data_IF_229235635316
#
_entry.id   IF_229235635316
#
_cell.length_a   1.000
_cell.length_b   1.000
_cell.length_c   1.000
_cell.angle_alpha   90.00
_cell.angle_beta   90.00
_cell.angle_gamma   90.00
#
_symmetry.space_group_name_H-M   'P 1'
#
loop_
_entity.id
_entity.type
_entity.pdbx_description
1 polymer ?
#
# COMPACT_ATOMS: atom_id res chain seq x y z
N UNK A 1 3.12 56.29 85.98
CA UNK A 1 1.90 56.04 85.33
C UNK A 1 2.38 55.48 83.88
N UNK A 2 2.29 54.03 83.15
CA UNK A 2 2.37 53.72 82.12
C UNK A 2 1.07 53.15 81.88
N UNK A 3 0.52 53.16 81.20
CA UNK A 3 -0.94 52.01 80.58
C UNK A 3 -0.26 51.12 79.34
N UNK A 4 -0.62 50.23 80.00
CA UNK A 4 -0.27 49.31 78.27
C UNK A 4 -1.13 49.42 77.13
N UNK A 5 -0.77 48.84 76.65
CA UNK A 5 -1.76 49.01 74.86
C UNK A 5 -1.79 47.42 74.54
N UNK A 6 -3.23 47.23 74.59
CA UNK A 6 -3.86 45.54 74.53
C UNK A 6 -3.41 45.82 72.53
N UNK A 7 -3.08 44.78 72.19
CA UNK A 7 -3.31 44.67 70.82
C UNK A 7 -4.06 43.65 70.39
N UNK A 8 -5.31 43.51 69.72
CA UNK A 8 -6.20 42.47 69.59
C UNK A 8 -5.92 42.15 68.16
N UNK A 9 -5.09 40.72 67.70
CA UNK A 9 -5.56 40.10 66.92
C UNK A 9 -6.02 39.42 66.28
N UNK A 10 -6.93 40.37 64.89
CA UNK A 10 -7.84 39.31 64.61
C UNK A 10 -7.25 38.55 63.63
N UNK A 11 -7.49 37.19 63.76
CA UNK A 11 -7.51 35.89 62.75
C UNK A 11 -8.62 36.09 61.55
N UNK A 12 -8.25 36.39 60.45
CA UNK A 12 -8.89 36.17 59.20
C UNK A 12 -8.49 34.60 58.67
N UNK A 13 -9.66 33.21 59.52
CA UNK A 13 -10.02 32.32 58.60
C UNK A 13 -10.09 32.43 57.08
N UNK A 14 -9.06 32.69 56.25
CA UNK A 14 -9.21 32.33 54.92
C UNK A 14 -9.57 30.63 54.22
N UNK A 15 -11.13 30.51 54.31
CA UNK A 15 -11.72 29.29 53.99
C UNK A 15 -11.01 29.36 52.25
N UNK A 16 -9.75 28.15 52.16
CA UNK A 16 -9.74 28.78 50.48
C UNK A 16 -10.14 26.92 49.97
N UNK A 17 -11.12 27.29 49.63
CA UNK A 17 -12.32 26.20 48.90
C UNK A 17 -11.07 25.31 47.50
N UNK A 18 -10.32 24.43 47.73
CA UNK A 18 -9.91 24.06 47.18
C UNK A 18 -10.75 23.19 45.80
N UNK A 19 -11.02 23.79 45.17
CA UNK A 19 -11.90 23.14 43.55
C UNK A 19 -11.28 22.39 43.58
N UNK A 20 -11.05 20.99 43.77
CA UNK A 20 -10.80 19.64 43.13
C UNK A 20 -11.29 19.88 41.81
N UNK A 21 -10.24 20.18 40.83
CA UNK A 21 -10.40 19.84 39.45
C UNK A 21 -10.80 18.23 39.29
N UNK A 22 -11.92 17.96 38.97
CA UNK A 22 -12.32 16.91 38.42
C UNK A 22 -11.27 16.22 37.26
N UNK A 23 -10.46 15.26 37.11
CA UNK A 23 -9.82 14.76 36.81
C UNK A 23 -10.85 14.24 35.61
N UNK A 24 -10.55 14.48 34.17
CA UNK A 24 -11.07 13.79 33.40
C UNK A 24 -11.09 12.68 33.16
N UNK A 25 -12.13 11.39 33.01
CA UNK A 25 -11.86 10.09 33.29
C UNK A 25 -10.75 9.75 32.44
N UNK A 26 -9.60 9.44 32.63
CA UNK A 26 -8.51 9.09 31.75
C UNK A 26 -9.03 7.96 30.97
N UNK A 27 -9.08 8.54 29.47
CA UNK A 27 -9.56 7.32 28.53
C UNK A 27 -8.80 6.27 28.83
N UNK A 28 -9.69 5.04 28.50
CA UNK A 28 -8.53 3.18 28.53
C UNK A 28 -7.94 3.16 27.87
N UNK A 29 -6.67 2.42 28.19
CA UNK A 29 -5.59 2.39 26.67
C UNK A 29 -6.61 1.39 25.68
N UNK A 30 -6.03 1.68 25.11
CA UNK A 30 -6.91 0.55 23.25
C UNK A 30 -5.76 0.03 22.84
N UNK A 31 -6.19 -1.22 22.25
CA UNK A 31 -5.07 -2.14 21.13
C UNK A 31 -6.13 -2.65 20.15
N UNK A 32 -5.39 -2.16 19.09
CA UNK A 32 -6.28 -2.67 17.89
C UNK A 32 -4.69 -3.67 17.27
N UNK A 33 -5.53 -5.00 17.64
CA UNK A 33 -4.46 -5.79 17.08
C UNK A 33 -5.20 -6.37 15.83
N UNK A 34 -4.34 -6.06 15.06
CA UNK A 34 -4.20 -6.69 13.54
C UNK A 34 -3.19 -7.94 13.04
N UNK A 35 -4.61 -8.61 13.07
CA UNK A 35 -3.63 -10.06 12.74
C UNK A 35 -3.51 -9.73 11.50
N UNK A 36 -2.08 -10.33 10.79
CA UNK A 36 -1.68 -10.44 9.44
C UNK A 36 -0.70 -11.70 8.93
N UNK A 37 -0.86 -12.05 7.65
CA UNK A 37 0.35 -12.91 7.28
C UNK A 37 0.91 -12.44 5.99
N UNK A 38 1.94 -11.29 5.80
CA UNK A 38 2.25 -10.82 4.80
C UNK A 38 3.08 -11.36 3.87
N UNK A 39 2.86 -11.89 2.47
CA UNK A 39 3.45 -12.72 1.88
C UNK A 39 4.16 -12.13 0.46
N UNK A 40 5.29 -12.27 0.75
CA UNK A 40 6.01 -12.12 -0.64
C UNK A 40 5.61 -13.00 -2.10
N UNK A 41 5.63 -11.98 -3.18
CA UNK A 41 5.18 -13.05 -4.23
C UNK A 41 6.02 -13.81 -4.76
N UNK A 42 7.25 -12.95 -4.42
CA UNK A 42 8.70 -14.09 -4.69
C UNK A 42 9.55 -13.26 -4.22
N UNK A 43 10.70 -13.50 -3.85
CA UNK A 43 11.82 -13.04 -2.92
C UNK A 43 13.33 -13.84 -2.78
N UNK A 44 13.50 -14.91 -1.71
CA UNK A 44 14.09 -16.19 -1.87
C UNK A 44 13.68 -17.28 -2.47
N UNK A 45 12.04 -17.19 -3.41
CA UNK A 45 11.49 -18.53 -3.86
C UNK A 45 11.17 -17.54 -5.03
N UNK A 46 10.26 -18.46 -6.11
CA UNK A 46 9.57 -17.69 -7.42
C UNK A 46 8.06 -17.70 -7.09
N UNK A 47 7.21 -17.02 -8.17
CA UNK A 47 5.89 -17.08 -8.01
C UNK A 47 5.09 -18.37 -7.82
N UNK A 48 5.86 -19.30 -8.72
CA UNK A 48 5.22 -20.75 -8.70
C UNK A 48 5.10 -21.35 -7.13
N UNK A 49 6.36 -21.62 -6.55
CA UNK A 49 6.50 -22.18 -5.36
C UNK A 49 5.16 -21.21 -4.52
N UNK A 50 5.72 -19.83 -4.72
CA UNK A 50 4.13 -18.91 -3.87
C UNK A 50 2.56 -19.54 -4.36
N UNK A 51 2.48 -19.68 -5.36
CA UNK A 51 1.19 -20.01 -5.65
C UNK A 51 1.20 -21.52 -5.15
N UNK A 52 1.63 -22.34 -5.47
CA UNK A 52 1.90 -23.72 -4.96
C UNK A 52 1.45 -24.10 -3.41
N UNK A 53 2.52 -23.31 -2.34
CA UNK A 53 3.22 -23.81 -1.28
C UNK A 53 2.22 -22.61 -0.13
N UNK A 54 2.77 -21.48 -0.49
CA UNK A 54 1.95 -19.83 -0.09
C UNK A 54 0.84 -19.83 0.72
N UNK A 55 0.74 -18.92 -1.04
CA UNK A 55 -1.11 -18.89 -1.02
C UNK A 55 -2.29 -20.00 -0.44
N UNK A 56 -1.80 -21.76 -0.52
CA UNK A 56 -2.24 -22.72 -0.08
C UNK A 56 -2.36 -22.44 1.37
N UNK A 57 -1.33 -22.18 2.19
CA UNK A 57 -0.76 -22.32 3.82
C UNK A 57 -1.55 -21.17 4.47
N UNK A 58 -1.75 -19.81 3.64
CA UNK A 58 -2.20 -18.61 4.01
C UNK A 58 -3.74 -19.28 3.95
N UNK A 59 -4.47 -19.48 3.18
CA UNK A 59 -5.36 -19.59 2.70
C UNK A 59 -6.27 -20.62 3.36
N UNK A 60 -5.57 -22.16 3.98
CA UNK A 60 -6.04 -23.05 4.62
C UNK A 60 -6.06 -22.81 5.97
N UNK A 61 -4.75 -22.28 6.08
CA UNK A 61 -4.48 -21.71 7.92
C UNK A 61 -5.27 -21.08 8.28
N UNK A 62 -5.63 -20.20 7.49
CA UNK A 62 -6.63 -18.70 8.21
C UNK A 62 -8.21 -19.30 8.12
N UNK A 63 -8.73 -19.92 6.78
CA UNK A 63 -9.96 -20.60 7.24
C UNK A 63 -10.28 -21.80 8.23
N UNK A 64 -9.11 -22.15 8.70
CA UNK A 64 -8.94 -22.98 10.31
C UNK A 64 -9.37 -22.30 11.25
N UNK A 65 -8.28 -21.04 11.56
CA UNK A 65 -8.30 -20.46 12.95
C UNK A 65 -10.08 -19.38 12.97
N UNK A 66 -10.59 -18.80 11.71
CA UNK A 66 -11.79 -18.35 11.29
C UNK A 66 -12.60 -19.19 11.70
N UNK A 67 -12.87 -20.63 11.77
CA UNK A 67 -13.91 -21.69 11.78
C UNK A 67 -13.68 -21.67 13.49
N UNK A 68 -12.81 -21.62 14.11
CA UNK A 68 -12.37 -22.25 15.51
C UNK A 68 -12.46 -20.84 16.67
N UNK A 69 -11.84 -19.58 16.20
CA UNK A 69 -12.13 -18.42 17.14
C UNK A 69 -13.06 -17.34 16.43
N UNK A 70 -14.51 -17.24 17.55
CA UNK A 70 -15.30 -16.18 16.81
C UNK A 70 -15.04 -14.86 16.74
N UNK A 71 -14.07 -14.33 17.44
CA UNK A 71 -13.47 -13.05 17.50
C UNK A 71 -12.49 -12.76 16.89
N UNK A 72 -11.86 -13.41 16.16
CA UNK A 72 -10.32 -13.61 15.12
C UNK A 72 -10.66 -13.12 13.65
N UNK A 73 -9.87 -11.80 13.69
CA UNK A 73 -10.64 -11.00 11.95
C UNK A 73 -8.65 -11.42 11.10
N UNK A 74 -9.23 -11.31 10.47
CA UNK A 74 -7.82 -11.73 9.53
C UNK A 74 -7.58 -10.71 8.57
N UNK A 75 -6.37 -9.81 8.21
CA UNK A 75 -6.56 -8.92 7.38
C UNK A 75 -5.27 -9.52 6.34
N UNK A 76 -5.50 -9.42 4.70
CA UNK A 76 -4.19 -9.97 3.98
C UNK A 76 -4.87 -9.30 2.67
N UNK A 77 -3.57 -8.44 1.51
CA UNK A 77 -3.54 -7.40 1.27
C UNK A 77 -3.06 -8.28 -0.32
N UNK A 78 -2.89 -7.26 -1.25
CA UNK A 78 -3.03 -8.27 -2.72
C UNK A 78 -3.68 -8.29 -3.59
N UNK A 79 -4.74 -7.60 -4.23
CA UNK A 79 -5.67 -8.52 -5.51
C UNK A 79 -4.95 -9.74 -6.25
N UNK A 80 -3.84 -9.71 -6.90
CA UNK A 80 -3.57 -10.81 -7.39
C UNK A 80 -3.18 -12.01 -6.44
N UNK A 81 -3.01 -12.31 -4.95
CA UNK A 81 -3.13 -12.87 -4.32
C UNK A 81 -4.79 -14.11 -4.39
N UNK A 82 -5.54 -12.95 -4.16
CA UNK A 82 -7.04 -13.36 -4.43
C UNK A 82 -7.19 -14.04 -5.44
N UNK A 83 -6.78 -13.31 -6.15
CA UNK A 83 -7.08 -13.89 -8.12
C UNK A 83 -6.20 -15.27 -7.92
N UNK A 84 -5.20 -15.52 -7.24
CA UNK A 84 -4.64 -16.93 -7.31
C UNK A 84 -5.65 -18.00 -6.37
N UNK A 85 -5.81 -17.14 -5.40
CA UNK A 85 -6.69 -18.10 -4.62
C UNK A 85 -8.13 -18.66 -4.96
N UNK A 86 -8.46 -17.91 -6.09
CA UNK A 86 -9.71 -18.08 -7.04
C UNK A 86 -9.38 -18.99 -7.93
N UNK A 87 -8.58 -19.11 -8.48
CA UNK A 87 -7.69 -19.84 -9.59
C UNK A 87 -7.51 -21.77 -9.16
N UNK A 88 -6.72 -21.50 -8.37
CA UNK A 88 -5.83 -22.66 -8.01
C UNK A 88 -6.60 -23.56 -6.73
N UNK A 89 -8.02 -22.70 -6.19
CA UNK A 89 -8.36 -23.10 -4.86
C UNK A 89 -9.68 -22.84 -4.49
N UNK A 90 -10.60 -23.47 -5.88
CA UNK A 90 -12.09 -22.54 -5.90
C UNK A 90 -12.85 -22.76 -4.44
N UNK A 91 -12.88 -23.97 -3.76
CA UNK A 91 -13.59 -24.59 -3.32
C UNK A 91 -13.50 -23.80 -1.41
N UNK A 92 -12.23 -23.60 -1.35
CA UNK A 92 -12.26 -22.74 -0.17
C UNK A 92 -12.10 -21.21 -0.57
N UNK A 93 -11.79 -20.85 -1.59
CA UNK A 93 -12.33 -19.40 -1.93
C UNK A 93 -13.85 -19.07 -2.00
N UNK A 94 -14.28 -19.73 -2.11
CA UNK A 94 -15.74 -19.73 -1.88
C UNK A 94 -16.49 -19.79 -0.03
N UNK A 95 -15.48 -20.21 0.66
CA UNK A 95 -15.56 -20.27 2.06
C UNK A 95 -14.60 -18.73 2.70
N UNK A 96 -13.74 -18.43 1.99
CA UNK A 96 -13.01 -17.04 2.17
C UNK A 96 -14.23 -16.41 1.90
N UNK A 97 -15.04 -16.27 0.66
CA UNK A 97 -16.03 -15.07 0.70
C UNK A 97 -16.88 -15.02 1.22
N UNK A 98 -17.45 -16.09 1.86
CA UNK A 98 -18.44 -16.11 3.30
C UNK A 98 -17.48 -15.17 4.29
N UNK A 99 -16.76 -15.45 4.74
CA UNK A 99 -16.15 -14.37 6.23
C UNK A 99 -15.70 -13.30 5.26
N UNK A 100 -15.27 -12.92 4.27
CA UNK A 100 -15.29 -11.50 3.99
C UNK A 100 -16.84 -10.91 3.97
N UNK A 101 -17.76 -11.69 3.85
CA UNK A 101 -19.17 -11.19 4.17
C UNK A 101 -19.51 -10.63 5.65
N UNK A 102 -18.74 -11.31 6.45
CA UNK A 102 -18.94 -11.75 8.13
C UNK A 102 -18.19 -10.24 8.58
N UNK A 103 -17.43 -10.01 7.61
CA UNK A 103 -16.10 -8.70 8.01
C UNK A 103 -15.27 -9.74 8.96
N UNK A 104 -15.05 -10.46 8.80
CA UNK A 104 -13.94 -11.61 9.50
C UNK A 104 -12.63 -12.02 8.82
N UNK A 105 -12.72 -12.06 7.70
CA UNK A 105 -11.83 -12.09 6.86
C UNK A 105 -11.62 -9.93 5.59
N UNK A 106 -10.89 -9.54 6.48
CA UNK A 106 -10.65 -8.13 5.82
C UNK A 106 -9.73 -8.16 4.94
N UNK A 107 -10.01 -7.46 3.66
CA UNK A 107 -9.35 -7.08 2.19
C UNK A 107 -8.88 -5.83 3.03
N UNK A 108 -7.35 -5.76 3.09
CA UNK A 108 -5.97 -5.04 3.00
C UNK A 108 -5.93 -4.08 2.06
N UNK A 109 -5.43 -2.86 2.12
CA UNK A 109 -4.38 -2.22 1.25
C UNK A 109 -4.73 -1.79 0.09
N UNK A 110 -6.09 -2.22 -0.15
CA UNK A 110 -6.51 -1.24 -1.83
C UNK A 110 -5.87 -1.59 -2.92
N UNK A 111 -4.43 -2.47 -3.22
CA UNK A 111 -4.01 -2.29 -4.44
C UNK A 111 -4.10 -3.53 -4.99
N UNK A 112 -3.64 -4.08 -5.81
CA UNK A 112 -3.51 -5.43 -7.05
C UNK A 112 -2.37 -6.08 -6.56
N UNK A 113 -0.99 -5.16 -6.05
CA UNK A 113 0.48 -6.05 -5.20
C UNK A 113 0.55 -4.85 -4.41
N UNK A 114 1.48 -5.54 -3.64
CA UNK A 114 1.87 -4.56 -2.41
C UNK A 114 3.51 -3.90 -2.90
N UNK A 115 2.93 -3.03 -4.05
CA UNK A 115 4.29 -2.64 -4.56
C UNK A 115 5.46 -1.68 -4.38
N UNK A 116 6.63 -1.20 -4.53
CA UNK A 116 7.04 -0.34 -3.81
C UNK A 116 6.78 0.71 -4.12
N UNK A 117 6.94 2.13 -3.73
CA UNK A 117 6.27 3.24 -3.57
C UNK A 117 7.32 4.73 -3.95
N UNK A 118 8.92 4.27 -4.59
CA UNK A 118 9.54 5.10 -4.56
C UNK A 118 9.70 5.21 -6.39
N UNK A 119 9.79 3.95 -6.87
CA UNK A 119 10.63 4.05 -7.26
C UNK A 119 8.97 4.22 -8.70
N UNK A 120 7.62 4.12 -8.82
CA UNK A 120 6.80 3.53 -9.51
C UNK A 120 6.24 5.25 -9.61
N UNK A 121 5.45 5.28 -11.25
CA UNK A 121 5.40 6.42 -11.38
C UNK A 121 3.93 6.63 -10.55
N UNK A 122 3.44 7.74 -10.17
CA UNK A 122 1.95 8.48 -9.70
C UNK A 122 0.81 7.97 -10.35
N UNK A 123 1.36 7.37 -11.64
CA UNK A 123 0.22 6.60 -12.37
C UNK A 123 -0.35 5.52 -11.95
N UNK A 124 0.87 4.58 -12.23
CA UNK A 124 1.12 3.16 -11.85
C UNK A 124 0.94 2.77 -10.64
N UNK A 125 0.79 3.85 -9.84
CA UNK A 125 0.52 3.68 -8.26
C UNK A 125 -0.87 4.07 -8.44
N UNK A 126 -1.37 4.94 -8.34
CA UNK A 126 -3.12 4.99 -8.62
C UNK A 126 -3.70 3.95 -9.45
N UNK A 127 -3.05 3.32 -10.65
CA UNK A 127 -3.72 2.01 -11.28
C UNK A 127 -3.27 0.98 -10.38
N UNK A 128 -2.68 0.75 -10.02
CA UNK A 128 -2.17 -0.81 -8.89
C UNK A 128 -3.05 -0.12 -7.68
N UNK A 129 -3.63 0.91 -6.96
CA UNK A 129 -5.02 0.85 -6.61
C UNK A 129 -6.39 0.91 -6.85
N UNK A 130 -6.27 1.15 -8.18
CA UNK A 130 -7.55 1.23 -8.73
C UNK A 130 -8.01 -0.35 -9.18
N UNK A 131 -6.71 -1.24 -9.70
CA UNK A 131 -6.81 -2.51 -10.24
C UNK A 131 -7.17 -3.30 -8.93
N UNK A 132 -6.46 -3.07 -7.89
CA UNK A 132 -6.85 -3.71 -6.62
C UNK A 132 -8.34 -3.38 -6.29
N UNK A 133 -8.66 -2.25 -6.60
CA UNK A 133 -10.45 -1.80 -6.24
C UNK A 133 -11.46 -2.70 -6.93
N UNK A 134 -10.97 -2.10 -8.10
CA UNK A 134 -11.87 -2.71 -9.32
C UNK A 134 -11.98 -4.66 -9.25
N UNK A 135 -11.56 -4.96 -8.63
CA UNK A 135 -11.30 -6.21 -8.46
C UNK A 135 -11.59 -6.90 -6.91
N UNK A 136 -11.95 -6.26 -6.35
CA UNK A 136 -12.27 -6.52 -4.63
C UNK A 136 -14.21 -6.34 -5.26
N UNK A 137 -14.38 -5.11 -5.46
CA UNK A 137 -15.88 -4.58 -6.16
C UNK A 137 -16.53 -5.58 -6.47
N UNK A 138 -15.81 -6.25 -7.58
CA UNK A 138 -16.36 -7.53 -8.56
C UNK A 138 -16.53 -8.72 -7.91
N UNK A 139 -15.26 -9.06 -6.81
CA UNK A 139 -15.27 -10.25 -6.23
C UNK A 139 -15.83 -10.02 -5.01
N UNK A 140 -15.94 -9.34 -4.40
CA UNK A 140 -15.89 -9.27 -2.59
C UNK A 140 -17.67 -8.05 -2.73
N UNK A 141 -17.85 -6.99 -3.36
CA UNK A 141 -18.85 -6.10 -3.18
C UNK A 141 -18.27 -5.29 -1.95
N UNK A 142 -17.17 -5.06 -2.33
CA UNK A 142 -16.65 -3.97 -1.14
C UNK A 142 -15.10 -3.66 -1.68
N UNK A 143 -14.73 -2.69 -0.74
CA UNK A 143 -13.84 -1.92 -1.01
C UNK A 143 -12.74 -1.90 0.26
N UNK A 144 -11.14 -1.88 -0.37
CA UNK A 144 -10.33 -1.55 1.23
C UNK A 144 -10.44 -0.13 1.25
N UNK A 145 -9.95 0.71 2.42
CA UNK A 145 -9.93 2.17 2.54
C UNK A 145 -8.57 2.50 2.96
N UNK A 146 -7.44 1.75 3.04
CA UNK A 146 -6.13 1.86 4.03
C UNK A 146 -4.95 1.39 3.03
N UNK A 147 -4.01 2.21 3.00
CA UNK A 147 -2.29 1.84 2.70
C UNK A 147 -2.09 0.13 3.70
N UNK A 148 -1.67 -0.76 3.24
CA UNK A 148 -1.55 -1.67 3.78
C UNK A 148 -0.05 -1.94 3.40
N UNK A 149 1.13 -1.59 3.69
CA UNK A 149 2.56 -1.82 3.00
C UNK A 149 3.41 -2.03 3.97
N UNK A 150 3.40 -3.44 4.70
CA UNK A 150 4.28 -3.98 6.27
C UNK A 150 5.43 -3.51 5.58
N UNK A 151 5.89 -4.16 4.33
CA UNK A 151 7.62 -4.36 4.29
C UNK A 151 7.73 -3.75 3.22
N UNK A 152 7.34 -2.63 2.71
CA UNK A 152 8.29 -1.86 1.71
C UNK A 152 9.07 -0.85 2.18
N UNK A 153 10.38 -0.55 1.35
CA UNK A 153 11.91 -0.09 1.88
C UNK A 153 11.90 1.20 1.75
N UNK A 154 10.52 2.01 2.42
CA UNK A 154 10.78 3.35 2.10
C UNK A 154 9.35 3.79 1.65
N UNK A 155 9.07 5.43 1.76
CA UNK A 155 7.50 5.86 1.41
C UNK A 155 7.69 7.33 0.78
N UNK A 156 7.32 7.68 -0.68
CA UNK A 156 7.52 8.96 -0.97
C UNK A 156 6.64 10.34 -0.79
N UNK A 157 6.96 10.91 -0.56
CA UNK A 157 6.03 12.40 -0.06
C UNK A 157 4.57 12.56 -0.49
N UNK A 158 4.30 11.99 -2.05
CA UNK A 158 3.10 11.54 -2.82
C UNK A 158 2.35 11.00 -2.61
N UNK A 159 2.64 10.06 -1.54
CA UNK A 159 1.79 9.31 -0.83
C UNK A 159 0.62 9.13 -0.43
N UNK A 160 0.67 10.25 0.61
CA UNK A 160 -0.65 10.67 1.08
C UNK A 160 -1.66 11.19 -0.01
N UNK A 161 -1.20 12.28 -0.61
CA UNK A 161 -1.56 12.78 -1.92
C UNK A 161 -2.48 11.54 -2.68
N UNK A 162 -1.71 10.89 -3.09
CA UNK A 162 -2.20 9.99 -4.05
C UNK A 162 -3.76 9.18 -3.00
N UNK A 163 -3.36 8.62 -1.80
CA UNK A 163 -4.13 8.20 -1.03
C UNK A 163 -5.13 8.64 -0.80
N UNK A 164 -5.07 10.16 -0.12
CA UNK A 164 -6.72 11.07 -0.15
C UNK A 164 -7.40 10.81 -1.39
N UNK A 165 -6.49 11.60 -3.11
CA UNK A 165 -7.02 11.47 -4.07
C UNK A 165 -7.99 9.94 -4.30
N UNK A 166 -7.54 9.02 -3.86
CA UNK A 166 -7.93 7.54 -4.10
C UNK A 166 -9.27 7.42 -3.40
N UNK A 167 -9.11 8.42 -2.82
CA UNK A 167 -10.41 8.13 -1.08
C UNK A 167 -9.76 6.97 0.01
N UNK A 168 -9.04 7.07 0.04
CA UNK A 168 -8.35 5.97 1.24
C UNK A 168 -7.97 7.10 2.46
N UNK A 169 -8.05 6.54 3.41
CA UNK A 169 -7.90 7.62 4.67
C UNK A 169 -6.38 7.26 5.83
N UNK A 170 -5.90 6.10 5.56
CA UNK A 170 -4.79 5.74 6.69
C UNK A 170 -4.20 4.55 5.59
N UNK A 171 -2.68 4.59 6.58
CA UNK A 171 -1.43 3.82 5.96
C UNK A 171 -0.82 3.44 7.54
N UNK A 172 -0.47 2.00 6.78
CA UNK A 172 -0.34 1.43 8.05
C UNK A 172 1.48 0.40 7.45
N UNK A 173 2.29 0.43 8.31
CA UNK A 173 4.10 -0.61 7.73
C UNK A 173 4.46 -0.64 9.10
N UNK A 174 5.50 -1.26 8.89
CA UNK A 174 6.35 -1.93 10.39
C UNK A 174 7.72 -1.61 9.88
N UNK A 175 8.05 -1.35 8.61
CA UNK A 175 9.00 -1.45 8.24
C UNK A 175 10.11 -0.37 8.21
N UNK A 176 9.35 0.95 9.01
CA UNK A 176 10.14 1.95 9.62
C UNK A 176 10.51 1.83 10.86
N UNK A 177 10.34 0.84 11.68
CA UNK A 177 10.58 0.60 13.40
C UNK A 177 11.40 -0.25 13.00
N UNK A 178 12.92 -0.55 12.26
CA UNK A 178 14.11 -1.58 12.27
C UNK A 178 14.80 -1.41 13.50
N UNK A 179 14.52 -0.94 14.69
CA UNK A 179 15.01 -0.45 15.78
C UNK A 179 15.90 -1.71 16.18
N UNK A 180 17.12 -1.78 16.43
CA UNK A 180 17.69 -2.69 17.28
C UNK A 180 18.20 -3.56 16.35
N UNK A 181 18.75 -3.62 14.97
CA UNK A 181 19.31 -4.53 14.36
C UNK A 181 20.68 -3.59 14.31
N UNK A 182 21.96 -4.56 14.93
CA UNK A 182 23.01 -4.22 15.18
C UNK A 182 23.85 -3.78 13.96
N UNK A 183 23.76 -3.13 12.76
CA UNK A 183 23.75 -2.91 11.58
C UNK A 183 22.90 -1.87 11.16
N UNK A 184 21.88 -1.70 11.48
CA UNK A 184 20.72 -0.34 11.12
C UNK A 184 20.62 1.18 11.87
N UNK A 185 21.30 1.14 13.15
CA UNK A 185 21.19 2.24 14.17
C UNK A 185 19.95 2.38 14.23
N UNK A 186 19.03 3.45 14.57
CA UNK A 186 17.69 4.13 15.22
C UNK A 186 17.05 4.54 13.72
N UNK A 187 15.54 4.01 14.12
CA UNK A 187 14.78 4.44 13.23
C UNK A 187 13.96 5.50 13.86
N UNK A 188 14.31 6.14 12.34
CA UNK A 188 14.07 7.82 12.02
C UNK A 188 12.49 8.04 11.80
N UNK A 189 11.62 7.06 11.96
CA UNK A 189 10.08 7.76 11.84
C UNK A 189 9.47 8.66 13.10
N UNK A 190 8.97 9.86 12.58
CA UNK A 190 8.50 10.72 13.39
C UNK A 190 7.47 10.41 14.66
N UNK A 191 6.65 9.28 14.29
CA UNK A 191 5.99 9.06 15.63
C UNK A 191 5.26 7.74 15.47
N UNK A 192 4.81 7.06 15.88
CA UNK A 192 3.97 5.70 16.33
C UNK A 192 2.49 5.74 15.55
N UNK A 193 1.74 6.99 15.86
CA UNK A 193 0.40 7.17 15.52
C UNK A 193 0.24 8.74 14.87
N UNK A 194 0.41 9.24 14.24
CA UNK A 194 0.18 10.80 13.43
C UNK A 194 -0.74 10.73 12.56
N UNK A 195 -0.47 12.12 11.79
CA UNK A 195 -1.28 12.45 10.51
C UNK A 195 0.23 12.67 9.74
N UNK A 196 0.04 12.21 8.65
CA UNK A 196 1.14 12.32 7.21
C UNK A 196 0.53 13.16 6.48
N UNK A 197 0.82 13.92 6.29
CA UNK A 197 0.38 15.41 5.02
C UNK A 197 1.12 15.50 3.54
N UNK A 198 0.06 15.02 2.89
CA UNK A 198 0.90 15.34 1.74
C UNK A 198 1.50 16.67 0.87
N UNK A 199 2.33 16.52 -0.64
CA UNK A 199 2.32 17.66 -1.07
C UNK A 199 1.38 18.86 -1.24
N UNK A 200 0.31 18.37 -1.48
CA UNK A 200 -1.27 19.70 -1.73
C UNK A 200 -1.61 19.42 -0.42
N UNK A 201 -0.87 19.55 0.77
CA UNK A 201 -1.78 20.14 1.75
C UNK A 201 -2.76 18.89 2.45
N UNK A 202 -3.17 17.64 1.74
CA UNK A 202 -4.42 16.67 2.22
C UNK A 202 -3.15 15.86 3.28
N UNK A 203 -4.12 15.06 4.12
CA UNK A 203 -3.33 14.46 5.20
C UNK A 203 -4.31 13.08 5.16
N UNK A 204 -3.43 12.05 5.91
CA UNK A 204 -4.06 10.63 6.13
C UNK A 204 -3.52 10.05 7.74
N UNK A 205 -4.08 9.51 8.18
CA UNK A 205 -3.46 9.18 9.56
C UNK A 205 -3.07 8.36 9.10
N UNK A 206 -1.39 8.31 9.67
CA UNK A 206 -0.19 6.62 9.78
C UNK A 206 0.03 6.31 11.20
N UNK A 207 -0.38 4.86 11.04
CA UNK A 207 0.29 4.14 12.30
C UNK A 207 1.08 3.00 12.01
N UNK A 208 2.05 3.31 13.13
CA UNK A 208 2.87 2.11 12.68
C UNK A 208 2.47 0.90 13.43
N UNK A 209 2.79 -0.21 12.67
CA UNK A 209 1.90 -1.73 13.43
C UNK A 209 3.42 -2.80 14.15
N UNK A 210 4.29 -2.03 14.23
CA UNK A 210 5.62 -2.52 14.89
C UNK A 210 6.03 -4.34 14.15
N UNK A 211 6.64 -4.95 14.52
CA UNK A 211 6.77 -6.24 13.89
C UNK A 211 5.63 -7.33 13.67
N UNK A 212 5.55 -7.88 12.78
CA UNK A 212 4.34 -8.40 12.31
C UNK A 212 5.03 -10.01 12.75
N UNK A 213 5.72 -10.64 13.56
CA UNK A 213 6.23 -11.55 13.80
C UNK A 213 6.24 -11.86 14.99
N UNK A 214 5.68 -10.64 16.00
CA UNK A 214 5.24 -10.93 17.46
C UNK A 214 3.86 -12.26 17.48
N UNK A 215 4.72 -12.78 18.97
CA UNK A 215 4.04 -14.18 19.36
C UNK A 215 3.72 -13.90 20.55
N UNK A 216 2.69 -14.24 21.33
CA UNK A 216 2.29 -14.44 22.77
C UNK A 216 1.25 -16.38 22.24
N UNK A 217 1.85 -16.74 23.85
CA UNK A 217 1.32 -18.04 24.09
C UNK A 217 -0.14 -18.45 24.78
N UNK A 218 -0.70 -17.87 24.69
CA UNK A 218 -2.18 -18.30 25.54
C UNK A 218 -2.52 -17.33 26.53
N UNK A 219 -2.09 -16.06 26.71
CA UNK A 219 -2.09 -15.15 27.75
C UNK A 219 -3.13 -14.22 28.10
N UNK A 220 -3.39 -14.30 28.88
CA UNK A 220 -4.56 -12.31 28.36
C UNK A 220 -3.75 -11.19 28.05
N UNK A 221 -4.14 -10.73 26.90
CA UNK A 221 -3.75 -9.49 26.97
C UNK A 221 -3.88 -8.24 27.32
N UNK A 222 -5.26 -8.46 28.07
CA UNK A 222 -5.65 -7.35 28.34
C UNK A 222 -4.42 -6.67 30.04
N UNK A 223 -3.70 -7.34 30.45
CA UNK A 223 -2.73 -7.17 31.75
C UNK A 223 -1.51 -7.21 30.63
N UNK A 224 -1.53 -7.36 29.35
CA UNK A 224 -0.03 -7.18 28.58
C UNK A 224 0.55 -5.76 29.00
N UNK A 225 1.68 -6.11 29.61
CA UNK A 225 2.62 -4.42 30.31
C UNK A 225 3.46 -4.11 28.94
N UNK A 226 3.82 -4.72 28.45
CA UNK A 226 4.20 -4.03 26.75
C UNK A 226 3.39 -3.57 26.22
N UNK A 227 2.29 -4.22 25.96
CA UNK A 227 1.24 -2.97 24.98
C UNK A 227 0.82 -1.72 25.76
N UNK A 228 0.37 -1.83 26.82
CA UNK A 228 0.25 -1.14 27.77
C UNK A 228 1.21 -0.24 27.76
N UNK A 229 2.15 -0.71 28.15
CA UNK A 229 3.69 0.66 28.19
C UNK A 229 3.43 1.63 26.36
N UNK A 230 3.69 0.59 25.03
CA UNK A 230 3.20 0.98 23.86
C UNK A 230 1.99 2.35 23.68
N UNK A 231 0.81 2.18 24.38
CA UNK A 231 -0.22 2.84 24.55
C UNK A 231 0.36 4.27 24.88
N UNK A 232 1.24 4.83 25.93
CA UNK A 232 1.72 5.71 26.50
C UNK A 232 2.60 6.44 25.45
N UNK A 233 2.98 5.88 24.52
CA UNK A 233 4.09 6.55 23.32
C UNK A 233 3.12 6.95 22.24
N UNK A 234 1.40 7.11 22.27
CA UNK A 234 0.89 7.62 21.04
C UNK A 234 0.15 8.53 22.53
N UNK A 235 -0.42 9.90 21.44
CA UNK A 235 -0.97 10.64 22.24
C UNK A 235 -2.62 10.22 22.22
N UNK A 236 -2.64 9.33 21.59
CA UNK A 236 -4.52 8.55 21.80
C UNK A 236 -4.35 7.66 23.01
N UNK A 237 -3.56 7.44 23.49
CA UNK A 237 -3.20 5.93 24.64
C UNK A 237 -3.74 5.23 24.09
N UNK A 238 -3.64 4.48 22.66
CA UNK A 238 -3.78 3.58 21.75
C UNK A 238 -2.80 3.27 21.53
N UNK A 239 -2.44 1.81 20.81
CA UNK A 239 -1.21 1.18 20.16
C UNK A 239 -2.08 0.59 18.81
N UNK A 240 -1.38 0.59 17.17
CA UNK A 240 -2.08 -0.11 16.28
C UNK A 240 -0.47 -1.35 16.07
N UNK A 241 -1.44 -2.47 16.57
CA UNK A 241 -0.65 -3.46 16.71
C UNK A 241 -0.50 -4.79 15.52
N UNK A 242 0.46 -5.04 14.70
CA UNK A 242 0.55 -6.17 13.95
C UNK A 242 0.91 -7.36 15.28
N UNK A 243 0.06 -8.51 14.04
CA UNK A 243 0.53 -9.82 14.87
C UNK A 243 0.43 -11.05 13.63
N UNK A 244 1.49 -11.89 13.40
CA UNK A 244 1.22 -12.73 12.18
C UNK A 244 2.72 -13.63 12.19
N UNK A 245 2.62 -13.64 10.65
CA UNK A 245 3.71 -13.74 10.05
C UNK A 245 4.13 -12.86 8.90
N UNK A 246 5.37 -12.74 8.51
CA UNK A 246 5.67 -12.52 7.08
C UNK A 246 6.45 -13.09 6.28
N UNK A 247 6.52 -12.74 5.33
CA UNK A 247 7.25 -13.08 3.95
C UNK A 247 6.90 -14.27 3.11
N UNK A 248 6.73 -15.60 4.18
CA UNK A 248 6.14 -16.16 3.42
C UNK A 248 4.62 -16.72 3.72
N UNK A 249 4.10 -15.73 4.22
CA UNK A 249 2.76 -15.83 4.42
C UNK A 249 2.44 -16.62 5.46
N UNK A 250 0.88 -17.25 5.36
CA UNK A 250 0.79 -18.59 6.45
C UNK A 250 -0.68 -17.89 8.04
N UNK A 251 -0.33 -17.67 8.69
CA UNK A 251 -1.26 -16.84 9.64
C UNK A 251 -0.61 -17.23 10.92
N UNK A 252 -1.21 -16.11 12.12
CA UNK A 252 -0.67 -16.21 13.58
C UNK A 252 -0.77 -17.38 14.33
N UNK A 253 0.25 -17.39 14.68
CA UNK A 253 0.18 -18.35 16.13
C UNK A 253 -1.50 -19.17 16.45
N UNK A 254 -1.83 -20.33 16.79
CA UNK A 254 -2.64 -20.70 17.97
C UNK A 254 -2.65 -19.64 19.01
N UNK A 255 -1.68 -19.74 19.56
CA UNK A 255 -1.57 -18.96 21.10
C UNK A 255 -1.45 -17.28 21.27
N UNK A 256 -1.14 -17.23 19.66
CA UNK A 256 -1.40 -15.31 19.56
C UNK A 256 -2.84 -15.31 19.53
N UNK A 257 -3.22 -16.07 18.34
CA UNK A 257 -5.24 -15.72 18.62
C UNK A 257 -5.55 -16.19 19.37
N UNK A 258 -5.13 -17.24 20.12
CA UNK A 258 -6.18 -17.63 21.83
C UNK A 258 -5.51 -15.60 22.65
N UNK A 259 -4.71 -15.62 22.56
CA UNK A 259 -4.20 -14.51 23.66
C UNK A 259 -5.18 -12.88 23.19
N UNK A 260 -5.40 -13.22 22.30
CA UNK A 260 -6.55 -11.97 21.49
C UNK A 260 -7.62 -12.04 22.01
N UNK A 261 -7.86 -13.68 21.72
CA UNK A 261 -9.58 -13.59 22.23
C UNK A 261 -9.54 -13.40 23.94
N UNK A 262 -8.48 -14.16 24.11
CA UNK A 262 -8.96 -14.13 25.89
C UNK A 262 -8.73 -12.65 26.26
N UNK A 263 -8.00 -11.49 25.97
CA UNK A 263 -7.59 -10.23 25.99
C UNK A 263 -8.59 -9.00 25.95
N UNK A 264 -9.55 -10.02 24.72
CA UNK A 264 -11.13 -9.33 24.61
C UNK A 264 -11.91 -9.37 25.34
N UNK A 265 -12.21 -10.53 26.21
CA UNK A 265 -13.01 -10.87 27.50
C UNK A 265 -12.24 -10.73 28.60
N UNK A 266 -10.99 -10.05 28.70
CA UNK A 266 -10.19 -10.02 30.02
C UNK A 266 -10.67 -8.55 30.93
N UNK A 267 -10.36 -8.01 31.81
CA UNK A 267 -10.80 -7.44 32.73
C UNK A 267 -9.72 -6.47 32.95
N UNK A 268 -8.35 -6.33 32.41
CA UNK A 268 -7.20 -5.21 32.53
C UNK A 268 -7.76 -3.88 32.49
N UNK A 269 -6.49 -3.28 32.39
CA UNK A 269 -5.94 -2.35 32.48
C UNK A 269 -6.13 -1.77 30.40
N UNK A 270 -6.62 -2.92 29.91
CA UNK A 270 -5.51 -2.43 28.73
C UNK A 270 -7.27 -3.05 27.95
N UNK A 271 -7.92 -2.48 26.54
CA UNK A 271 -8.68 -2.82 26.00
C UNK A 271 -8.63 -3.44 24.78
N UNK A 272 -8.43 -4.59 24.48
CA UNK A 272 -7.90 -5.65 22.79
C UNK A 272 -8.86 -5.03 21.88
N UNK A 273 -8.83 -5.00 20.93
CA UNK A 273 -9.89 -4.83 19.81
C UNK A 273 -9.19 -6.04 18.57
N UNK A 274 -9.66 -7.37 18.40
CA UNK A 274 -9.35 -7.59 17.50
C UNK A 274 -10.10 -7.17 16.18
N UNK A 275 -8.95 -6.37 15.23
CA UNK A 275 -9.66 -5.03 14.66
C UNK A 275 -9.00 -5.36 12.95
N UNK A 276 -9.70 -4.53 11.64
CA UNK A 276 -9.09 -4.39 10.55
C UNK A 276 -8.61 -3.44 10.99
N UNK A 277 -7.67 -3.75 9.19
CA UNK A 277 -6.45 -2.92 9.00
C UNK A 277 -6.69 -1.36 8.97
N UNK A 278 -8.14 -0.99 8.83
CA UNK A 278 -8.65 0.67 8.52
C UNK A 278 -9.05 0.84 9.81
N UNK A 279 -9.93 -0.25 10.73
CA UNK A 279 -10.59 -0.09 11.87
C UNK A 279 -10.13 1.30 12.81
N UNK A 280 -9.26 1.16 13.29
CA UNK A 280 -8.27 2.70 13.81
C UNK A 280 -8.49 3.92 12.93
N UNK A 281 -7.91 3.85 11.90
CA UNK A 281 -8.18 4.99 10.73
C UNK A 281 -10.13 5.75 10.92
N UNK A 282 -10.58 4.38 11.02
CA UNK A 282 -12.53 5.10 10.55
C UNK A 282 -12.89 5.38 12.23
N UNK A 283 -11.96 4.81 13.39
CA UNK A 283 -12.85 5.34 14.64
C UNK A 283 -12.19 6.93 15.04
N UNK A 284 -11.08 7.79 15.03
CA UNK A 284 -10.65 8.50 14.97
C UNK A 284 -11.24 9.63 13.54
N UNK A 285 -12.11 9.27 12.63
CA UNK A 285 -12.40 10.36 12.05
C UNK A 285 -13.33 11.41 12.59
N UNK A 286 -13.69 12.27 12.09
CA UNK A 286 -12.42 12.99 11.16
C UNK A 286 -11.20 13.71 11.86
N UNK A 287 -10.07 13.94 11.46
CA UNK A 287 -8.80 13.75 12.31
C UNK A 287 -8.54 15.11 12.43
N UNK A 288 -9.41 16.22 12.10
CA UNK A 288 -9.53 17.63 12.61
C UNK A 288 -9.69 18.13 13.96
N UNK A 289 -10.86 16.72 14.77
CA UNK A 289 -11.27 16.61 15.76
C UNK A 289 -9.82 16.38 16.62
N UNK A 290 -8.68 16.03 16.26
CA UNK A 290 -7.63 15.06 17.15
C UNK A 290 -6.82 15.87 17.41
N UNK A 291 -6.64 17.23 18.12
CA UNK A 291 -4.95 18.42 17.80
C UNK A 291 -3.80 18.01 18.35
N UNK A 292 -4.57 16.43 18.87
CA UNK A 292 -3.32 16.08 19.64
C UNK A 292 -2.15 15.07 18.61
N UNK A 293 -2.84 14.92 17.83
CA UNK A 293 -1.92 14.31 16.92
C UNK A 293 -1.23 15.15 16.26
N UNK A 294 0.29 14.40 16.38
CA UNK A 294 1.38 15.06 15.13
C UNK A 294 1.63 14.85 14.00
N UNK A 295 1.66 15.84 13.04
CA UNK A 295 1.57 16.17 11.82
C UNK A 295 3.15 16.18 11.66
N UNK A 296 3.33 15.07 10.27
CA UNK A 296 4.72 15.48 9.23
C UNK A 296 4.72 15.59 7.98
N UNK A 297 5.47 16.09 7.50
CA UNK A 297 5.96 16.54 6.52
C UNK A 297 6.96 16.01 5.73
N UNK A 298 6.44 15.17 4.38
CA UNK A 298 7.78 14.73 4.33
C UNK A 298 7.94 13.22 3.56
N UNK A 299 9.52 12.79 3.07
CA UNK A 299 9.15 11.70 2.57
C UNK A 299 9.40 10.48 4.08
N UNK A 300 9.59 9.33 3.87
CA UNK A 300 9.41 8.47 4.84
C UNK A 300 10.40 7.32 4.29
N UNK A 301 12.08 7.78 4.23
CA UNK A 301 12.92 6.77 3.56
C UNK A 301 13.35 6.18 4.93
N UNK A 302 14.03 5.22 4.26
CA UNK A 302 14.87 4.48 5.47
C UNK A 302 16.53 4.68 5.32
N UNK A 303 17.31 4.86 6.29
CA UNK A 303 18.88 4.86 6.38
C UNK A 303 19.79 4.20 5.97
N UNK A 304 19.24 2.87 6.08
CA UNK A 304 20.69 1.75 6.35
C UNK A 304 20.14 0.23 4.76
N UNK A 305 19.13 0.38 5.86
CA UNK A 305 18.15 -1.21 5.58
C UNK A 305 17.47 -0.61 4.28
N UNK A 306 17.53 -2.18 3.02
CA UNK A 306 17.00 -1.62 1.83
C UNK A 306 17.41 -0.14 1.06
N UNK A 307 18.06 0.12 1.33
CA UNK A 307 18.34 1.78 0.27
C UNK A 307 19.59 1.23 -1.06
N UNK A 308 19.92 0.38 -0.40
CA UNK A 308 21.32 -0.59 -1.48
C UNK A 308 20.48 -1.17 -2.91
N UNK A 309 19.05 -2.01 -2.40
CA UNK A 309 18.63 -2.12 -3.25
C UNK A 309 17.61 -1.32 -4.66
N UNK A 310 17.65 -0.23 -4.30
CA UNK A 310 17.78 0.52 -5.62
C UNK A 310 18.33 0.67 -6.78
N UNK A 311 19.05 0.74 -6.61
CA UNK A 311 20.49 0.67 -7.59
C UNK A 311 21.09 -0.82 -8.30
N UNK A 312 19.77 -1.72 -7.89
CA UNK A 312 20.66 -3.24 -8.28
C UNK A 312 19.80 -3.36 -9.27
N UNK A 313 19.63 -4.90 -9.77
CA UNK A 313 18.57 -5.00 -10.68
C UNK A 313 18.17 -3.46 -12.18
N UNK A 314 19.25 -3.48 -12.82
CA UNK A 314 19.01 -2.13 -13.35
C UNK A 314 17.33 -2.42 -14.44
N UNK A 315 17.84 -3.47 -15.21
CA UNK A 315 16.74 -4.01 -16.17
C UNK A 315 15.46 -3.74 -15.35
N UNK A 316 15.01 -4.16 -14.60
CA UNK A 316 13.68 -4.18 -13.76
C UNK A 316 12.96 -2.55 -13.82
N UNK A 317 13.85 -1.78 -13.15
CA UNK A 317 13.95 -0.10 -13.38
C UNK A 317 14.05 0.16 -14.89
N UNK A 318 14.33 -0.10 -15.93
CA UNK A 318 14.28 -0.08 -16.82
C UNK A 318 12.76 -0.27 -17.44
N UNK A 319 12.64 -1.91 -17.47
CA UNK A 319 11.77 -2.47 -18.34
C UNK A 319 10.06 -1.64 -17.22
N UNK A 320 9.92 -1.62 -16.17
CA UNK A 320 8.82 -0.39 -15.70
C UNK A 320 9.36 0.91 -16.01
N UNK A 321 9.69 1.46 -16.15
CA UNK A 321 9.99 2.53 -17.10
C UNK A 321 9.29 2.87 -18.47
N UNK A 322 10.06 1.71 -19.16
CA UNK A 322 9.73 1.90 -20.71
C UNK A 322 7.76 1.63 -20.63
N UNK A 323 7.35 0.28 -19.87
CA UNK A 323 5.82 0.28 -19.62
C UNK A 323 5.26 1.19 -19.20
N UNK A 324 5.49 2.10 -18.25
CA UNK A 324 4.92 3.10 -17.73
C UNK A 324 4.37 4.37 -19.12
N UNK A 325 5.46 4.41 -19.78
CA UNK A 325 5.76 5.26 -20.58
C UNK A 325 4.61 4.71 -22.10
N UNK A 326 5.49 3.80 -22.54
CA UNK A 326 4.21 3.02 -23.29
C UNK A 326 3.10 2.83 -23.57
N UNK A 327 2.83 2.26 -22.41
CA UNK A 327 1.13 2.15 -21.82
C UNK A 327 0.34 3.27 -21.67
N UNK A 328 1.06 4.43 -21.63
CA UNK A 328 -0.07 6.05 -21.36
C UNK A 328 0.04 6.32 -22.81
N UNK A 329 1.11 6.30 -23.73
CA UNK A 329 1.15 6.54 -25.48
C UNK A 329 0.15 5.40 -25.89
N UNK A 330 0.31 3.77 -25.66
CA UNK A 330 -0.87 3.20 -26.11
C UNK A 330 -2.60 3.73 -25.97
N UNK A 331 -2.61 3.77 -24.73
CA UNK A 331 -3.89 4.55 -24.27
C UNK A 331 -4.63 5.27 -24.94
N UNK A 332 -3.53 6.62 -25.14
CA UNK A 332 -3.97 7.62 -25.68
C UNK A 332 -4.09 7.49 -26.93
N UNK A 333 -3.62 6.95 -27.79
CA UNK A 333 -3.83 6.36 -29.25
C UNK A 333 -4.75 5.92 -29.64
N UNK A 334 -4.72 4.95 -28.70
CA UNK A 334 -6.13 4.19 -28.62
C UNK A 334 -7.32 4.71 -28.58
N UNK A 335 -7.45 5.54 -27.27
CA UNK A 335 -8.64 6.54 -27.15
C UNK A 335 -8.90 7.37 -28.43
N UNK A 336 -8.02 7.71 -29.30
CA UNK A 336 -8.06 8.63 -30.22
C UNK A 336 -8.38 8.05 -31.44
N UNK A 337 -7.82 6.93 -31.52
CA UNK A 337 -8.67 5.96 -32.84
C UNK A 337 -10.14 5.54 -32.55
N UNK A 338 -10.00 5.04 -31.30
CA UNK A 338 -11.75 4.81 -31.23
C UNK A 338 -12.93 6.20 -30.81
N UNK A 339 -12.15 7.64 -30.99
CA UNK A 339 -12.95 8.56 -30.85
C UNK A 339 -13.33 9.11 -32.14
N UNK A 340 -12.60 8.87 -33.02
CA UNK A 340 -12.33 9.11 -34.63
C UNK A 340 -13.75 8.06 -34.86
N UNK A 341 -13.65 6.99 -34.53
CA UNK A 341 -14.68 6.05 -35.05
C UNK A 341 -13.66 4.78 -36.01
N UNK A 342 -12.33 4.99 -35.94
CA UNK A 342 -11.64 4.10 -36.31
C UNK A 342 -11.40 2.51 -36.13
N UNK A 343 -11.20 2.63 -34.74
CA UNK A 343 -11.16 1.11 -34.32
C UNK A 343 -11.32 1.20 -32.74
N UNK A 344 -12.10 0.09 -32.26
CA UNK A 344 -12.40 0.14 -31.19
C UNK A 344 -11.26 0.00 -30.13
N UNK A 345 -11.37 0.51 -28.80
CA UNK A 345 -10.71 0.72 -27.76
C UNK A 345 -10.78 -0.75 -27.40
N UNK A 346 -9.32 -1.12 -26.96
CA UNK A 346 -9.08 -2.66 -26.78
C UNK A 346 -8.70 -2.38 -25.45
N UNK A 347 -9.78 -2.32 -24.74
CA UNK A 347 -9.54 -2.21 -22.69
C UNK A 347 -9.08 -3.67 -22.27
N UNK A 348 -9.70 -4.72 -22.60
CA UNK A 348 -9.41 -6.14 -21.96
C UNK A 348 -7.76 -6.65 -22.00
N UNK A 349 -6.99 -6.06 -23.49
CA UNK A 349 -5.93 -5.85 -23.95
C UNK A 349 -4.79 -5.33 -23.24
N UNK A 350 -5.58 -3.78 -22.69
CA UNK A 350 -4.99 -2.70 -21.85
C UNK A 350 -4.86 -3.34 -20.33
N UNK A 351 -5.70 -3.12 -19.98
CA UNK A 351 -5.92 -4.36 -18.48
C UNK A 351 -5.43 -5.27 -18.48
N UNK A 352 -5.42 -6.12 -19.02
CA UNK A 352 -3.92 -7.40 -19.07
C UNK A 352 -2.58 -6.54 -18.81
N UNK A 353 -2.09 -5.73 -20.11
CA UNK A 353 -0.33 -5.53 -19.81
C UNK A 353 -0.53 -4.90 -18.75
N UNK A 354 -1.39 -4.24 -17.99
CA UNK A 354 -1.36 -3.31 -16.85
C UNK A 354 -1.26 -3.99 -15.79
N UNK A 355 -2.51 -4.90 -15.33
CA UNK A 355 -1.88 -5.96 -14.40
C UNK A 355 -0.50 -6.68 -14.23
N UNK A 356 -0.34 -7.20 -15.60
CA UNK A 356 1.40 -7.84 -15.82
C UNK A 356 2.32 -7.21 -15.05
N UNK A 357 2.18 -6.00 -15.93
CA UNK A 357 3.90 -5.22 -15.55
C UNK A 357 3.36 -4.13 -13.86
N UNK A 358 2.60 -4.52 -12.95
CA UNK A 358 2.51 -3.90 -12.07
C UNK A 358 2.41 -4.47 -11.06
N UNK A 359 2.49 -5.64 -11.27
CA UNK A 359 2.73 -7.01 -10.22
C UNK A 359 4.15 -6.82 -10.27
N UNK A 360 5.22 -6.75 -11.08
CA UNK A 360 6.19 -6.75 -11.24
C UNK A 360 6.62 -5.40 -10.40
N UNK A 361 5.60 -4.41 -9.93
CA UNK A 361 6.41 -3.45 -9.05
C UNK A 361 6.93 -3.57 -7.56
N UNK A 362 6.29 -4.87 -7.48
CA UNK A 362 6.49 -5.35 -6.44
C UNK A 362 7.30 -5.33 -5.67
N UNK A 363 7.38 -4.81 -4.24
CA UNK A 363 8.53 -4.58 -3.16
C UNK A 363 9.93 -5.24 -3.12
N UNK A 364 9.97 -6.76 -3.67
CA UNK A 364 11.20 -7.22 -3.95
C UNK A 364 11.39 -7.36 -5.33
N UNK A 365 10.93 -7.27 -6.27
CA UNK A 365 10.89 -7.56 -7.49
C UNK A 365 11.29 -6.30 -8.22
N UNK A 366 10.88 -4.90 -8.60
CA UNK A 366 11.31 -3.63 -8.89
C UNK A 366 12.43 -3.11 -8.25
N UNK A 367 12.48 -3.45 -6.37
CA UNK A 367 13.89 -3.38 -5.87
C UNK A 367 15.04 -4.12 -6.09
N UNK A 368 14.93 -5.05 -6.76
CA UNK A 368 16.03 -6.17 -7.05
C UNK A 368 16.31 -6.84 -5.78
N UNK A 369 15.64 -7.16 -4.82
CA UNK A 369 16.02 -8.29 -3.66
C UNK A 369 15.78 -9.40 -4.15
N UNK A 370 15.09 -9.84 -4.61
CA UNK A 370 14.74 -11.75 -5.13
C UNK A 370 15.76 -12.35 -5.92
N UNK A 371 15.49 -13.46 -5.86
CA UNK A 371 17.00 -14.42 -6.33
C UNK A 371 16.56 -14.43 -7.75
N UNK A 372 17.75 -14.39 -8.62
CA UNK A 372 18.20 -14.60 -9.41
C UNK A 372 17.17 -15.58 -10.79
N UNK A 373 16.31 -16.68 -10.08
CA UNK A 373 14.90 -17.63 -10.50
C UNK A 373 13.99 -16.69 -10.81
N UNK A 374 13.61 -15.87 -9.36
CA UNK A 374 12.77 -14.97 -9.90
C UNK A 374 12.56 -13.66 -10.94
N UNK A 375 13.53 -13.46 -11.18
CA UNK A 375 13.98 -12.21 -12.20
C UNK A 375 13.64 -12.70 -13.50
N UNK A 376 13.41 -14.26 -14.03
CA UNK A 376 13.77 -14.82 -15.33
C UNK A 376 11.85 -14.80 -15.87
N UNK A 377 10.92 -14.91 -14.76
CA UNK A 377 9.65 -14.24 -14.75
C UNK A 377 9.45 -13.13 -14.80
N UNK A 378 10.04 -12.22 -13.90
CA UNK A 378 9.52 -10.83 -13.87
C UNK A 378 9.88 -10.04 -15.47
N UNK A 379 11.23 -10.67 -15.92
CA UNK A 379 11.59 -10.15 -17.12
C UNK A 379 10.65 -10.42 -18.61
N UNK A 380 10.42 -11.85 -18.18
CA UNK A 380 9.28 -12.48 -19.69
C UNK A 380 8.23 -11.39 -19.51
N UNK A 381 7.30 -11.21 -18.13
CA UNK A 381 6.23 -10.57 -18.21
C UNK A 381 6.41 -8.89 -18.66
N UNK A 382 7.13 -8.22 -17.99
CA UNK A 382 7.76 -7.33 -18.42
C UNK A 382 7.90 -7.19 -20.01
N UNK A 383 8.51 -7.68 -20.37
CA UNK A 383 8.55 -8.13 -21.64
C UNK A 383 7.09 -8.40 -23.19
N UNK A 384 6.36 -9.04 -22.20
CA UNK A 384 5.34 -9.21 -22.81
C UNK A 384 4.44 -8.10 -22.43
N UNK A 385 4.18 -7.35 -21.66
CA UNK A 385 3.48 -6.17 -21.23
C UNK A 385 3.84 -5.55 -22.35
N UNK A 386 5.58 -5.05 -22.66
CA UNK A 386 6.06 -4.16 -23.42
C UNK A 386 5.40 -4.12 -24.79
N UNK A 387 5.30 -5.63 -25.39
CA UNK A 387 5.09 -5.74 -26.41
C UNK A 387 3.58 -5.72 -27.12
N UNK A 388 2.30 -5.97 -25.69
CA UNK A 388 0.80 -6.10 -25.80
C UNK A 388 0.92 -4.37 -25.79
N UNK A 389 1.64 -3.24 -25.30
CA UNK A 389 1.41 -1.83 -25.25
C UNK A 389 2.01 -1.38 -27.16
N UNK A 390 3.51 -1.81 -27.26
CA UNK A 390 3.73 -1.86 -28.55
C UNK A 390 2.72 -2.03 -29.73
N UNK A 391 2.28 -3.05 -29.42
CA UNK A 391 0.90 -3.72 -30.25
C UNK A 391 -0.22 -2.93 -30.64
N UNK A 392 -0.78 -2.78 -29.08
CA UNK A 392 -1.92 -1.23 -29.27
C UNK A 392 -2.06 -0.43 -29.55
N UNK A 393 -0.44 0.43 -29.66
CA UNK A 393 0.32 1.68 -30.27
C UNK A 393 0.32 1.76 -31.29
N UNK A 394 0.84 0.71 -32.38
CA UNK A 394 1.31 0.68 -33.37
C UNK A 394 -0.19 0.45 -34.32
N UNK A 395 -0.86 -0.46 -33.63
CA UNK A 395 -2.38 -0.50 -34.38
C UNK A 395 -2.95 0.51 -34.04
N UNK A 396 -2.91 1.39 -33.38
CA UNK A 396 -3.82 2.76 -33.38
C UNK A 396 -3.49 3.58 -33.71
N UNK A 397 -2.14 3.94 -33.44
CA UNK A 397 -1.24 5.14 -34.76
C UNK A 397 -1.63 4.54 -36.25
N UNK A 398 -1.62 3.73 -36.85
CA UNK A 398 -1.31 2.75 -37.88
C UNK A 398 -2.93 3.20 -38.74
N UNK A 399 -4.09 2.83 -37.77
CA UNK A 399 -5.25 3.04 -37.95
C UNK A 399 -5.59 4.84 -38.09
N UNK A 400 -5.35 5.49 -37.07
CA UNK A 400 -5.32 7.34 -37.63
C UNK A 400 -4.71 7.12 -38.70
N UNK A 401 -3.42 6.70 -39.09
CA UNK A 401 -2.60 7.20 -40.21
C UNK A 401 -2.89 6.74 -41.46
N UNK A 402 -4.00 5.62 -42.01
CA UNK A 402 -4.68 5.36 -43.08
C UNK A 402 -5.57 6.31 -43.73
N UNK A 403 -6.36 7.18 -42.89
CA UNK A 403 -7.31 8.07 -42.59
C UNK A 403 -6.79 9.35 -42.56
N UNK A 404 -5.87 9.60 -42.49
CA UNK A 404 -4.84 10.80 -43.08
C UNK A 404 -4.60 11.06 -44.63
N UNK A 405 -5.04 12.09 -44.90
CA UNK A 405 -4.73 12.96 -46.58
C UNK A 405 -2.74 12.55 -46.59
N UNK A 406 -2.59 11.88 -46.84
CA UNK A 406 -1.10 11.55 -47.41
C UNK A 406 -0.37 11.44 -48.97
N UNK A 407 -1.51 12.18 -49.44
CA UNK A 407 -1.40 12.50 -51.13
C UNK A 407 -0.16 13.47 -51.33
N UNK A 408 1.23 13.43 -51.23
CA UNK A 408 2.36 14.42 -51.25
C UNK A 408 2.84 14.11 -52.45
N UNK A 409 3.87 14.97 -52.63
CA UNK A 409 4.84 14.76 -53.68
C UNK A 409 6.12 13.94 -53.28
N UNK A 410 6.44 13.14 -52.91
CA UNK A 410 6.95 11.96 -52.03
C UNK A 410 7.00 10.95 -51.29
N UNK A 411 7.38 10.62 -50.29
CA UNK A 411 7.44 9.67 -49.35
C UNK A 411 6.50 10.22 -48.29
N UNK A 412 5.53 9.99 -47.39
CA UNK A 412 5.00 10.70 -46.75
C UNK A 412 4.96 9.55 -45.72
N UNK A 413 5.73 10.53 -44.34
CA UNK A 413 6.28 10.31 -43.13
C UNK A 413 4.96 11.29 -41.92
N UNK A 414 4.69 9.70 -41.06
CA UNK A 414 3.42 10.56 -39.98
C UNK A 414 4.22 10.50 -38.78
N UNK A 415 4.32 11.31 -37.69
CA UNK A 415 4.60 11.63 -36.65
C UNK A 415 3.40 11.79 -35.73
N UNK A 416 3.15 11.14 -34.60
CA UNK A 416 2.18 10.57 -33.78
C UNK A 416 2.82 11.46 -32.39
N UNK A 417 1.99 12.61 -32.22
CA UNK A 417 2.57 12.79 -30.40
C UNK A 417 1.31 12.20 -29.36
N UNK A 418 1.57 11.96 -29.00
CA UNK A 418 0.36 11.25 -27.52
C UNK A 418 0.18 12.24 -26.78
N UNK A 419 1.11 13.18 -26.58
CA UNK A 419 1.20 14.10 -25.32
C UNK A 419 -0.22 15.31 -25.54
N UNK A 420 -0.61 16.07 -24.51
CA UNK A 420 -1.79 17.13 -24.82
C UNK A 420 -0.86 18.64 -25.54
N UNK A 421 0.56 18.07 -25.51
CA UNK A 421 1.36 19.60 -26.18
C UNK A 421 2.45 19.32 -26.82
N UNK A 422 3.26 20.46 -27.96
CA UNK A 422 4.41 20.47 -28.64
C UNK A 422 5.32 19.99 -28.33
N UNK A 423 6.03 18.65 -29.21
CA UNK A 423 7.21 18.16 -28.71
C UNK A 423 8.38 18.36 -29.73
N UNK A 424 9.65 18.86 -29.67
CA UNK A 424 10.75 18.83 -30.20
C UNK A 424 11.39 18.23 -29.70
N UNK A 425 11.81 17.06 -30.81
CA UNK A 425 12.65 15.64 -30.82
C UNK A 425 13.41 15.30 -31.77
N UNK A 426 14.48 14.64 -32.06
CA UNK A 426 15.16 13.69 -32.93
C UNK A 426 14.13 12.77 -33.59
N UNK A 427 13.80 12.63 -34.18
CA UNK A 427 12.88 11.16 -34.58
C UNK A 427 14.19 10.31 -35.94
N UNK A 428 14.08 9.43 -35.31
CA UNK A 428 14.76 8.50 -36.63
C UNK A 428 13.85 7.43 -37.65
N UNK A 429 13.96 7.60 -38.89
CA UNK A 429 12.80 6.65 -39.74
C UNK A 429 13.61 5.81 -41.17
N UNK A 430 13.00 4.78 -41.02
CA UNK A 430 13.74 3.68 -41.83
C UNK A 430 12.77 3.90 -43.42
N UNK A 431 13.34 4.82 -44.35
CA UNK A 431 12.84 4.72 -45.69
C UNK A 431 13.93 3.54 -46.55
N UNK A 432 12.97 2.21 -46.83
CA UNK A 432 13.27 1.62 -47.95
C UNK A 432 13.01 2.04 -49.35
N UNK A 433 13.80 2.41 -50.28
CA UNK A 433 14.16 2.58 -51.38
C UNK A 433 15.03 2.18 -52.44
N UNK A 434 14.31 2.09 -53.69
CA UNK A 434 15.04 0.83 -54.76
C UNK A 434 16.15 1.32 -55.17
N UNK A 435 16.69 2.49 -54.84
CA UNK A 435 17.88 3.16 -55.08
C UNK A 435 18.41 3.94 -53.93
N UNK A 436 19.17 4.33 -53.24
CA UNK A 436 19.99 5.27 -52.94
C UNK A 436 20.08 6.85 -53.40
N UNK A 437 18.98 7.54 -52.47
CA UNK A 437 19.28 8.75 -53.53
C UNK A 437 20.56 9.58 -52.97
N UNK A 438 20.70 10.77 -54.23
CA UNK A 438 22.02 11.09 -54.28
C UNK A 438 21.70 12.37 -52.86
N UNK A 439 20.45 12.69 -52.38
CA UNK A 439 20.50 13.72 -51.53
C UNK A 439 18.67 13.50 -51.34
N UNK A 440 18.49 13.79 -49.47
CA UNK A 440 17.21 13.82 -49.02
C UNK A 440 16.84 15.36 -49.15
N UNK A 441 15.34 15.54 -48.84
CA UNK A 441 15.19 16.78 -48.40
C UNK A 441 13.87 16.51 -47.97
N UNK A 442 13.62 17.10 -46.54
CA UNK A 442 12.34 16.90 -45.51
C UNK A 442 11.49 18.17 -46.04
N UNK A 443 10.33 18.07 -46.41
CA UNK A 443 9.05 19.13 -46.19
C UNK A 443 8.19 18.86 -45.33
N UNK A 444 7.61 20.05 -44.41
CA UNK A 444 6.77 20.15 -43.79
C UNK A 444 5.51 20.37 -44.22
#
# INVERSE_FOLDING_TARGET
MKLPVILLASELLCSGSMHAQSAKPEKKAKAYMVADAHLDTQWNWDVQTTIKEYVWNTLSRNLFLLKKYPDYIFNFEGGVKYAWMKEYFPSEYEQLKAFVRSGRWHISGSSWEASDVLVPSVESSIRNILLGQEYYRKEFGTESTDIFLPDCFGFGWTLPTIAKHCGLIGFSSQKLDWRNHPFYGESKHPFMLGLWKGIDGSSIMLAHGYDYGKRWNNIDLSEDKELLGLTKRTPLNTVYRYYGTGDTGGSPSIGSVSSVEKGIKGNGPLEIISATSDQLFKDYLPYEKHSELPVFNGELLMDVHGTGCYTSQAAMKLYNRQNELLGDAAERAAVAADWLGIAGYPGESLTEAWKRFIFHQFHDDLTGTSIPRAYEFSWNDELLSLKQFSGVLTASVGAVSEKMDTRVKGIPVVFYNALGFPVTDVAEVAIEAPKFPKGVSVYN
#
